data_IF_470826644560
#
_entry.id   IF_470826644560
#
_cell.length_a   1.000
_cell.length_b   1.000
_cell.length_c   1.000
_cell.angle_alpha   90.00
_cell.angle_beta   90.00
_cell.angle_gamma   90.00
#
_symmetry.space_group_name_H-M   'P 1'
#
loop_
_entity.id
_entity.type
_entity.pdbx_description
1 polymer ?
#
# COMPACT_ATOMS: atom_id res chain seq x y z
N UNK A 1 -15.94 30.03 -10.29
CA UNK A 1 -16.00 29.01 -9.33
C UNK A 1 -15.73 28.16 -10.00
N UNK A 2 -14.67 27.26 -10.01
CA UNK A 2 -14.41 25.95 -10.66
C UNK A 2 -15.76 25.29 -10.54
N UNK A 3 -16.14 24.51 -11.18
CA UNK A 3 -17.41 23.52 -10.78
C UNK A 3 -16.36 22.53 -10.10
N UNK A 4 -16.45 21.93 -8.82
CA UNK A 4 -15.70 20.71 -7.97
C UNK A 4 -15.44 19.47 -9.28
N UNK A 5 -16.29 19.21 -9.80
CA UNK A 5 -15.75 18.33 -11.10
C UNK A 5 -14.97 18.39 -11.62
N UNK A 6 -14.78 19.91 -12.30
CA UNK A 6 -13.36 19.98 -12.86
C UNK A 6 -12.05 19.84 -12.16
N UNK A 7 -12.25 19.99 -10.69
CA UNK A 7 -11.12 19.94 -10.23
C UNK A 7 -10.77 18.28 -10.31
N UNK A 8 -11.87 17.56 -9.63
CA UNK A 8 -11.84 16.08 -9.77
C UNK A 8 -11.32 15.36 -11.22
N UNK A 9 -11.66 15.73 -12.45
CA UNK A 9 -11.37 15.22 -13.51
C UNK A 9 -10.01 15.70 -14.02
N UNK A 10 -9.48 16.87 -14.06
CA UNK A 10 -8.67 17.55 -14.54
C UNK A 10 -6.82 17.81 -13.32
N UNK A 11 -7.21 17.54 -12.37
CA UNK A 11 -6.34 17.23 -11.42
C UNK A 11 -6.36 16.28 -10.71
N UNK A 12 -7.12 15.34 -10.33
CA UNK A 12 -7.19 14.03 -9.78
C UNK A 12 -7.16 12.62 -10.22
N UNK A 13 -7.43 12.59 -11.71
CA UNK A 13 -7.47 11.64 -12.50
C UNK A 13 -6.16 11.47 -13.63
N UNK A 14 -5.52 12.26 -13.90
CA UNK A 14 -4.60 11.93 -14.83
C UNK A 14 -3.05 11.86 -14.33
N UNK A 15 -3.17 12.17 -12.99
CA UNK A 15 -1.49 11.63 -11.94
C UNK A 15 -2.22 10.32 -12.25
N UNK A 16 -2.90 9.67 -11.11
CA UNK A 16 -3.04 7.93 -10.61
C UNK A 16 -3.20 7.52 -12.21
N UNK A 17 -3.84 7.79 -13.20
CA UNK A 17 -3.67 7.21 -14.76
C UNK A 17 -2.31 7.31 -15.39
N UNK A 18 -1.34 8.16 -15.01
CA UNK A 18 -0.75 8.25 -15.95
C UNK A 18 0.67 7.42 -15.47
N UNK A 19 0.85 7.32 -13.63
CA UNK A 19 1.26 6.70 -13.21
C UNK A 19 1.15 5.00 -13.33
N UNK A 20 -0.12 5.08 -13.40
CA UNK A 20 -0.22 2.94 -13.64
C UNK A 20 -0.16 2.68 -14.47
N UNK A 21 -0.13 3.75 -16.02
CA UNK A 21 -0.06 3.36 -17.16
C UNK A 21 1.51 2.86 -17.65
N UNK A 22 2.31 4.21 -16.77
CA UNK A 22 4.18 4.23 -16.64
C UNK A 22 4.17 2.77 -15.70
N UNK A 23 3.64 2.41 -14.81
CA UNK A 23 4.01 1.34 -14.24
C UNK A 23 3.78 -0.76 -14.83
N UNK A 24 2.37 -0.25 -15.62
CA UNK A 24 2.03 -1.64 -16.39
C UNK A 24 3.03 -1.49 -17.78
N UNK A 25 3.66 -0.48 -17.90
CA UNK A 25 4.36 -0.61 -19.18
C UNK A 25 5.33 -1.61 -18.95
N UNK A 26 6.31 -3.02 -19.83
CA UNK A 26 7.23 -3.62 -19.23
C UNK A 26 8.43 -2.52 -19.65
N UNK A 27 9.14 -1.74 -18.80
CA UNK A 27 10.49 -0.65 -18.88
C UNK A 27 11.35 -1.52 -18.49
N UNK A 28 12.92 -1.26 -19.10
CA UNK A 28 14.06 -1.96 -18.16
C UNK A 28 14.54 -1.91 -16.89
N UNK A 29 14.53 -2.20 -16.22
CA UNK A 29 14.88 -2.75 -14.94
C UNK A 29 15.09 -1.38 -14.03
N UNK A 30 15.98 -0.48 -14.53
CA UNK A 30 16.66 0.36 -13.97
C UNK A 30 15.72 1.49 -14.06
N UNK A 31 14.83 2.07 -15.43
CA UNK A 31 13.77 2.58 -15.18
C UNK A 31 12.32 2.45 -14.10
N UNK A 32 12.58 0.80 -14.24
CA UNK A 32 11.28 0.72 -13.09
C UNK A 32 11.50 1.06 -12.04
N UNK A 33 12.52 0.70 -11.21
CA UNK A 33 13.03 1.46 -9.66
C UNK A 33 12.96 2.81 -9.88
N UNK A 34 13.91 3.73 -10.60
CA UNK A 34 13.50 5.14 -10.85
C UNK A 34 11.94 5.28 -10.74
N UNK A 35 11.10 4.95 -11.52
CA UNK A 35 9.86 5.28 -11.79
C UNK A 35 8.96 4.84 -10.23
N UNK A 36 9.19 3.63 -9.63
CA UNK A 36 8.82 3.31 -8.46
C UNK A 36 9.28 4.22 -6.82
N UNK A 37 10.75 4.40 -7.32
CA UNK A 37 10.91 5.53 -6.78
C UNK A 37 10.11 7.03 -6.62
N UNK A 38 9.79 7.25 -7.51
CA UNK A 38 9.07 8.87 -7.92
C UNK A 38 7.41 8.20 -7.80
N UNK A 39 7.20 7.18 -7.64
CA UNK A 39 5.75 7.06 -7.45
C UNK A 39 5.67 7.05 -5.79
N UNK A 40 6.64 6.40 -5.49
CA UNK A 40 6.54 6.79 -3.65
C UNK A 40 6.26 7.78 -3.24
N UNK A 41 7.77 8.34 -3.93
CA UNK A 41 7.72 10.31 -3.58
C UNK A 41 6.46 10.91 -3.76
N UNK A 42 5.70 10.52 -4.62
CA UNK A 42 4.84 11.56 -5.20
C UNK A 42 3.27 10.93 -4.14
N UNK A 43 3.28 9.71 -4.25
CA UNK A 43 2.17 8.76 -3.27
C UNK A 43 2.64 9.30 -1.76
N UNK A 44 3.52 9.28 -1.24
CA UNK A 44 3.91 9.52 -0.02
C UNK A 44 4.60 11.11 0.48
N UNK A 45 4.03 11.62 -0.14
CA UNK A 45 4.12 13.01 0.10
C UNK A 45 3.24 13.34 1.12
N UNK A 46 4.01 13.45 2.52
CA UNK A 46 3.48 14.22 3.63
C UNK A 46 2.71 15.81 3.20
N UNK A 47 1.29 15.58 3.07
CA UNK A 47 1.01 17.09 3.35
C UNK A 47 0.79 17.61 4.31
N UNK A 48 0.37 16.85 5.77
CA UNK A 48 0.60 17.62 6.66
C UNK A 48 0.48 16.00 7.84
N UNK A 49 1.76 16.14 8.30
CA UNK A 49 1.63 14.73 9.46
C UNK A 49 2.24 13.62 8.86
N UNK A 50 1.20 12.32 9.56
CA UNK A 50 0.86 11.28 9.18
C UNK A 50 0.01 10.83 8.20
N UNK A 51 -0.84 12.26 7.79
CA UNK A 51 -1.71 11.39 6.46
C UNK A 51 -1.08 11.70 4.71
N UNK A 52 -1.00 10.94 4.25
CA UNK A 52 -0.16 10.79 2.88
C UNK A 52 -1.10 11.51 1.93
N UNK A 53 -0.67 11.69 0.53
CA UNK A 53 -1.48 12.01 0.08
C UNK A 53 -2.51 11.20 -0.67
N UNK A 54 -2.25 10.01 -0.94
CA UNK A 54 -3.02 9.17 -1.20
C UNK A 54 -3.90 8.37 -0.38
N UNK A 55 -4.06 8.79 0.75
CA UNK A 55 -5.26 8.70 1.99
C UNK A 55 -5.98 9.94 1.52
N UNK A 56 -5.67 10.57 1.20
CA UNK A 56 -6.52 12.01 1.02
C UNK A 56 -7.30 11.64 -0.57
N UNK A 57 -6.22 11.40 -1.24
CA UNK A 57 -7.14 11.50 -2.70
C UNK A 57 -7.78 10.16 -2.80
N UNK A 58 -7.95 9.10 -1.79
CA UNK A 58 -8.71 7.88 -1.75
C UNK A 58 -10.34 8.02 -1.25
N UNK A 59 -9.54 9.20 0.02
CA UNK A 59 -11.34 9.51 0.79
C UNK A 59 -12.08 10.63 -0.05
N UNK A 60 -11.21 11.48 -0.99
CA UNK A 60 -12.10 12.21 -1.92
C UNK A 60 -12.33 11.91 -3.05
N UNK A 61 -11.66 10.50 -3.61
CA UNK A 61 -12.23 10.23 -5.01
C UNK A 61 -13.17 8.97 -4.90
N UNK A 62 -13.67 8.64 -3.07
CA UNK A 62 -14.51 7.43 -2.83
C UNK A 62 -15.58 8.25 -1.99
N UNK A 63 -15.12 9.43 -2.04
CA UNK A 63 -16.60 10.54 -1.83
C UNK A 63 -16.91 11.19 -2.73
N UNK A 64 -16.67 11.51 -3.72
CA UNK A 64 -16.95 11.62 -5.34
C UNK A 64 -17.93 10.68 -5.91
N UNK A 65 -17.06 9.27 -5.42
CA UNK A 65 -17.92 7.66 -6.22
C UNK A 65 -19.34 7.90 -5.37
N UNK A 66 -19.12 7.82 -3.99
CA UNK A 66 -20.39 7.84 -3.51
C UNK A 66 -21.33 8.48 -4.05
N UNK A 67 -21.20 10.05 -4.14
CA UNK A 67 -21.90 11.22 -4.85
C UNK A 67 -22.57 10.75 -5.67
N UNK A 68 -21.48 10.28 -6.69
CA UNK A 68 -22.33 10.08 -8.20
C UNK A 68 -23.15 9.13 -8.14
N UNK A 69 -22.67 8.14 -7.24
CA UNK A 69 -23.70 6.59 -7.03
C UNK A 69 -25.05 6.96 -6.48
N UNK A 70 -25.11 7.64 -5.35
CA UNK A 70 -26.21 8.16 -4.71
C UNK A 70 -27.03 9.13 -6.10
N UNK A 71 -26.64 9.64 -7.17
CA UNK A 71 -26.92 10.70 -7.96
C UNK A 71 -27.87 9.69 -8.75
N UNK A 72 -27.03 8.97 -9.54
CA UNK A 72 -27.21 8.00 -10.23
C UNK A 72 -28.13 6.99 -9.93
N UNK A 73 -28.30 6.74 -8.99
CA UNK A 73 -29.27 5.70 -8.14
C UNK A 73 -30.49 6.75 -8.39
N UNK A 74 -30.59 7.76 -7.84
CA UNK A 74 -31.97 8.92 -7.86
C UNK A 74 -32.51 9.01 -8.93
N UNK A 75 -31.30 9.29 -10.01
CA UNK A 75 -31.78 9.59 -10.80
C UNK A 75 -32.74 8.39 -12.01
N UNK A 76 -31.91 7.43 -12.05
CA UNK A 76 -32.17 6.23 -12.29
C UNK A 76 -33.85 5.35 -11.96
N UNK A 77 -34.15 5.93 -10.40
CA UNK A 77 -35.67 5.36 -9.94
C UNK A 77 -36.08 6.60 -10.53
N UNK A 78 -35.94 8.20 -10.96
CA UNK A 78 -36.85 8.28 -11.30
C UNK A 78 -37.74 7.97 -12.72
N UNK A 79 -38.96 7.63 -12.90
CA UNK A 79 -39.75 7.48 -14.14
C UNK A 79 -39.66 8.80 -15.08
N UNK A 80 -39.67 8.32 -16.72
CA UNK A 80 -40.15 9.19 -17.51
C UNK A 80 -41.48 9.34 -17.24
N UNK A 81 -41.92 10.92 -17.37
CA UNK A 81 -43.01 10.83 -17.37
C UNK A 81 -43.30 10.76 -18.96
N UNK A 82 -44.87 10.03 -19.05
CA UNK A 82 -45.44 10.23 -20.74
C UNK A 82 -45.71 11.34 -21.68
N UNK A 83 -46.19 12.23 -20.34
CA UNK A 83 -46.63 13.84 -20.87
C UNK A 83 -45.78 14.82 -21.18
N UNK A 84 -44.42 14.21 -21.53
CA UNK A 84 -43.28 15.66 -21.40
C UNK A 84 -43.29 15.54 -23.28
N UNK A 85 -42.81 16.51 -23.41
CA UNK A 85 -42.80 16.84 -24.78
C UNK A 85 -41.37 16.70 -25.04
N UNK A 86 -41.51 16.21 -26.34
CA UNK A 86 -40.35 15.40 -26.83
C UNK A 86 -38.29 16.02 -27.06
N UNK A 87 -38.85 17.37 -26.84
CA UNK A 87 -37.57 18.36 -26.38
C UNK A 87 -37.25 17.95 -24.61
N UNK A 88 -38.44 18.50 -24.15
CA UNK A 88 -38.04 18.06 -22.38
C UNK A 88 -37.53 16.62 -22.51
N UNK A 89 -37.99 15.32 -23.32
CA UNK A 89 -37.60 14.14 -22.66
C UNK A 89 -36.19 13.76 -23.48
N UNK A 90 -35.88 14.32 -24.52
CA UNK A 90 -34.09 14.50 -24.63
C UNK A 90 -33.61 15.28 -23.77
N UNK A 91 -33.55 16.83 -23.36
CA UNK A 91 -33.19 17.32 -22.22
C UNK A 91 -33.12 16.16 -20.70
N UNK A 92 -34.06 15.38 -20.13
CA UNK A 92 -33.73 14.51 -19.37
C UNK A 92 -32.64 13.05 -19.69
N UNK A 93 -33.16 12.50 -21.20
CA UNK A 93 -32.04 11.87 -21.18
C UNK A 93 -30.51 12.51 -21.38
N UNK A 94 -30.23 13.25 -22.06
CA UNK A 94 -28.84 14.13 -21.81
C UNK A 94 -28.58 13.97 -20.47
N UNK A 95 -29.19 14.70 -19.36
CA UNK A 95 -29.16 14.18 -18.11
C UNK A 95 -28.05 13.43 -17.62
N UNK A 96 -29.80 11.94 -17.71
CA UNK A 96 -29.57 10.46 -16.88
C UNK A 96 -27.60 10.59 -17.50
N UNK A 97 -27.80 10.55 -19.14
CA UNK A 97 -26.40 10.44 -19.94
C UNK A 97 -25.11 11.14 -19.44
N UNK A 98 -25.23 12.46 -19.04
CA UNK A 98 -24.18 12.72 -18.42
C UNK A 98 -23.52 12.23 -16.85
N UNK A 99 -24.76 11.69 -16.23
CA UNK A 99 -24.56 11.61 -14.76
C UNK A 99 -23.76 10.26 -14.86
N UNK A 100 -24.26 9.26 -15.36
CA UNK A 100 -23.68 7.53 -15.92
C UNK A 100 -22.43 7.72 -16.24
N UNK A 101 -22.13 8.63 -17.07
CA UNK A 101 -20.86 8.96 -17.53
C UNK A 101 -19.78 9.76 -15.99
N UNK A 102 -20.03 10.62 -15.32
CA UNK A 102 -19.68 10.88 -14.01
C UNK A 102 -19.36 9.91 -13.49
N UNK A 103 -20.65 8.58 -13.00
CA UNK A 103 -20.30 7.67 -12.19
C UNK A 103 -19.17 6.95 -12.68
N UNK A 104 -18.85 6.79 -13.92
CA UNK A 104 -17.99 6.04 -14.65
C UNK A 104 -16.48 6.38 -14.36
N UNK A 105 -16.95 7.89 -14.29
CA UNK A 105 -14.99 8.56 -14.62
C UNK A 105 -14.74 8.55 -13.00
N UNK A 106 -15.71 8.47 -12.06
CA UNK A 106 -15.65 8.29 -10.26
C UNK A 106 -15.04 7.10 -10.15
N UNK A 107 -15.61 6.08 -10.27
CA UNK A 107 -15.36 4.93 -10.13
C UNK A 107 -14.14 4.13 -11.01
N UNK A 108 -14.10 4.47 -11.94
CA UNK A 108 -12.59 4.45 -12.83
C UNK A 108 -11.64 5.06 -11.73
N UNK A 109 -12.00 6.26 -11.42
CA UNK A 109 -10.60 6.84 -10.62
C UNK A 109 -10.44 6.51 -9.19
N UNK A 110 -11.28 6.38 -8.46
CA UNK A 110 -11.29 5.68 -7.66
C UNK A 110 -10.51 4.36 -7.37
N UNK A 111 -11.09 3.08 -8.73
CA UNK A 111 -10.15 1.77 -8.82
C UNK A 111 -8.79 2.01 -8.89
N UNK A 112 -8.51 3.28 -9.86
CA UNK A 112 -6.93 3.41 -10.21
C UNK A 112 -6.35 4.04 -9.29
N UNK A 113 -6.79 4.91 -7.98
CA UNK A 113 -6.24 5.06 -7.23
C UNK A 113 -5.82 4.10 -6.15
N UNK A 114 -6.97 2.80 -6.08
CA UNK A 114 -7.51 1.86 -5.30
C UNK A 114 -6.29 0.63 -6.01
N UNK A 115 -5.78 0.77 -6.83
CA UNK A 115 -5.10 -0.24 -7.73
C UNK A 115 -3.45 0.15 -7.12
N UNK A 116 -2.92 1.61 -7.63
CA UNK A 116 -2.32 2.15 -7.24
C UNK A 116 -1.29 2.07 -5.67
N UNK A 117 -2.85 1.96 -4.87
CA UNK A 117 -2.17 2.15 -3.48
C UNK A 117 -1.78 0.18 -3.06
N UNK A 118 -2.46 -0.67 -3.49
CA UNK A 118 -2.52 -2.15 -3.45
C UNK A 118 -1.15 -2.24 -4.49
N UNK A 119 -0.67 -1.98 -5.75
CA UNK A 119 0.66 -2.33 -5.89
C UNK A 119 1.65 -1.63 -5.61
N UNK A 120 1.56 -0.48 -4.81
CA UNK A 120 2.87 -0.34 -4.02
C UNK A 120 3.17 -0.80 -2.80
N UNK A 121 1.82 -1.67 -2.01
CA UNK A 121 1.68 -2.57 -1.07
C UNK A 121 2.30 -3.70 -1.47
N UNK A 122 2.06 -4.36 -2.63
CA UNK A 122 3.17 -5.73 -3.33
C UNK A 122 4.83 -4.89 -3.61
N UNK A 123 4.72 -3.66 -3.76
CA UNK A 123 6.13 -3.65 -4.76
C UNK A 123 6.95 -3.17 -3.40
N UNK A 124 6.27 -3.18 -1.87
CA UNK A 124 7.22 -2.85 -1.01
C UNK A 124 7.80 -4.55 -0.72
N UNK A 125 6.51 -4.93 -0.72
CA UNK A 125 6.68 -6.37 0.06
C UNK A 125 7.68 -7.06 -1.09
N UNK A 126 7.36 -6.98 -2.41
CA UNK A 126 8.74 -7.74 -3.05
C UNK A 126 9.90 -7.47 -2.80
N UNK A 127 10.58 -6.12 -2.85
CA UNK A 127 11.94 -5.39 -2.60
C UNK A 127 12.12 -5.94 -1.09
N UNK A 128 11.17 -6.06 -0.24
CA UNK A 128 11.60 -6.50 0.86
C UNK A 128 11.90 -8.39 1.13
N UNK A 129 11.13 -9.13 0.13
CA UNK A 129 11.84 -10.43 0.34
C UNK A 129 13.17 -10.28 -0.80
N UNK A 130 13.18 -9.44 -1.59
CA UNK A 130 14.62 -9.68 -2.53
C UNK A 130 15.98 -9.37 -1.67
N UNK A 131 15.36 -8.25 -0.47
CA UNK A 131 16.34 -8.18 0.03
C UNK A 131 16.87 -9.42 1.46
N UNK A 132 15.99 -9.76 1.59
CA UNK A 132 16.12 -11.16 2.47
C UNK A 132 16.99 -12.23 1.60
N UNK A 133 16.30 -12.72 0.29
CA UNK A 133 16.62 -13.54 -0.22
C UNK A 133 18.40 -13.00 -0.96
N UNK A 134 18.72 -12.07 -0.94
CA UNK A 134 20.50 -11.79 -1.16
C UNK A 134 20.95 -11.76 0.23
N UNK A 135 20.46 -11.35 1.71
CA UNK A 135 20.89 -11.92 2.29
C UNK A 135 21.56 -12.92 2.81
N UNK A 136 20.29 -13.80 2.18
CA UNK A 136 20.48 -15.54 2.71
C UNK A 136 21.69 -16.29 1.83
N UNK A 137 21.81 -15.52 0.23
CA UNK A 137 22.76 -16.01 -0.55
C UNK A 137 23.95 -15.72 -0.41
N UNK A 138 24.45 -14.27 0.10
CA UNK A 138 25.55 -13.91 1.22
C UNK A 138 25.79 -14.69 2.61
N UNK A 139 25.15 -15.08 2.87
CA UNK A 139 25.16 -16.03 4.35
C UNK A 139 26.18 -17.31 4.00
N UNK A 140 25.02 -18.05 2.90
CA UNK A 140 25.34 -18.86 2.26
C UNK A 140 26.51 -19.30 1.29
N UNK A 141 26.75 -18.22 0.84
CA UNK A 141 28.45 -18.39 -0.09
C UNK A 141 29.38 -17.76 1.29
N UNK A 142 29.06 -17.16 2.53
CA UNK A 142 30.33 -16.93 3.83
C UNK A 142 30.10 -18.31 4.50
N UNK A 143 29.29 -18.78 4.40
CA UNK A 143 29.49 -20.10 5.32
C UNK A 143 30.23 -21.20 4.37
N UNK A 144 29.96 -21.04 2.87
CA UNK A 144 30.71 -21.99 2.18
C UNK A 144 32.07 -21.74 2.11
N UNK A 145 32.34 -20.78 1.90
CA UNK A 145 33.88 -19.94 2.52
C UNK A 145 34.79 -20.36 3.83
N UNK A 146 33.57 -20.08 4.48
CA UNK A 146 34.43 -20.17 5.92
C UNK A 146 34.53 -21.64 6.17
N UNK A 147 33.53 -23.03 5.98
CA UNK A 147 33.73 -23.93 5.71
C UNK A 147 34.84 -24.64 5.30
N UNK A 148 35.49 -24.08 4.34
CA UNK A 148 36.77 -24.57 3.53
C UNK A 148 38.04 -24.24 3.78
N UNK A 149 38.83 -23.68 5.16
CA UNK A 149 39.37 -23.08 5.09
C UNK A 149 40.36 -23.12 6.51
N UNK A 150 40.04 -24.75 7.30
CA UNK A 150 40.24 -25.33 8.34
C UNK A 150 40.62 -26.90 8.20
N UNK A 151 41.45 -26.85 7.13
CA UNK A 151 42.52 -28.10 6.48
C UNK A 151 44.10 -28.26 6.01
N UNK A 152 44.23 -27.28 6.52
CA UNK A 152 45.83 -27.27 6.60
C UNK A 152 46.55 -27.50 7.49
N UNK A 153 47.23 -28.06 8.32
CA UNK A 153 48.85 -28.00 8.96
C UNK A 153 49.46 -27.68 10.18
N UNK A 154 49.83 -28.31 11.15
CA UNK A 154 50.82 -27.82 11.21
C UNK A 154 50.77 -28.39 12.97
N UNK A 155 50.99 -28.56 14.28
CA UNK A 155 51.74 -29.29 14.77
C UNK A 155 52.33 -28.33 15.65
N UNK A 156 51.80 -28.37 17.20
CA UNK A 156 51.97 -28.70 18.49
C UNK A 156 53.22 -28.09 19.16
N UNK A 157 53.60 -27.19 19.74
CA UNK A 157 54.50 -27.46 20.81
C UNK A 157 53.54 -26.83 22.39
N UNK A 158 54.28 -27.48 23.46
CA UNK A 158 54.02 -27.88 24.67
C UNK A 158 54.60 -26.61 25.28
N UNK A 159 53.42 -25.99 26.45
CA UNK A 159 53.80 -25.59 27.63
C UNK A 159 54.50 -23.90 28.11
N UNK A 160 53.30 -23.36 28.70
CA UNK A 160 54.05 -22.37 29.64
C UNK A 160 52.90 -22.04 30.25
N UNK A 161 53.41 -21.91 31.51
CA UNK A 161 52.38 -21.29 33.06
C UNK A 161 51.77 -19.44 33.12
N UNK A 162 50.95 -19.40 33.59
CA UNK A 162 49.90 -17.87 34.14
C UNK A 162 48.73 -18.20 33.36
N UNK A 163 48.08 -18.09 34.48
CA UNK A 163 47.69 -17.71 35.70
C UNK A 163 46.60 -16.63 36.06
N UNK A 164 45.64 -16.97 35.84
CA UNK A 164 44.57 -15.96 36.89
C UNK A 164 43.20 -16.60 37.04
N UNK A 165 42.23 -17.40 37.74
CA UNK A 165 41.18 -17.61 37.51
C UNK A 165 40.19 -17.24 37.06
N UNK A 166 38.97 -17.26 35.83
CA UNK A 166 37.76 -17.15 36.05
C UNK A 166 36.79 -18.35 36.00
N UNK A 167 35.88 -17.92 37.18
CA UNK A 167 35.09 -18.87 37.29
C UNK A 167 33.62 -18.73 36.15
N UNK A 168 33.74 -19.71 35.65
CA UNK A 168 32.75 -20.37 34.77
C UNK A 168 31.01 -19.97 35.65
N UNK A 169 29.99 -19.97 35.22
CA UNK A 169 29.26 -20.02 33.95
C UNK A 169 27.73 -19.97 33.72
N UNK A 170 26.85 -19.48 32.82
CA UNK A 170 26.08 -20.22 32.82
C UNK A 170 25.29 -20.01 31.70
N UNK A 171 24.42 -20.60 30.61
CA UNK A 171 23.46 -19.40 29.35
C UNK A 171 22.46 -19.89 29.66
N UNK A 172 21.40 -18.81 29.89
CA UNK A 172 19.87 -18.38 30.06
C UNK A 172 19.32 -18.37 28.65
N UNK A 173 18.80 -19.18 28.35
CA UNK A 173 17.74 -18.51 27.05
C UNK A 173 16.60 -17.77 27.27
N UNK A 174 15.63 -16.95 26.13
CA UNK A 174 14.81 -15.80 26.34
C UNK A 174 13.85 -16.60 26.61
N UNK A 175 13.09 -15.85 27.22
CA UNK A 175 11.72 -16.13 27.69
C UNK A 175 10.96 -15.21 26.50
N UNK A 176 9.92 -15.90 25.90
CA UNK A 176 9.18 -15.23 25.10
C UNK A 176 7.73 -16.11 25.94
N UNK A 177 6.33 -15.47 25.10
CA UNK A 177 5.31 -14.47 25.56
C UNK A 177 4.38 -14.49 26.87
N UNK A 178 3.96 -14.14 27.72
CA UNK A 178 3.03 -14.48 28.53
C UNK A 178 1.64 -14.00 28.12
N UNK A 179 1.04 -15.03 27.64
CA UNK A 179 -0.74 -14.85 27.65
C UNK A 179 -1.18 -15.32 28.71
N UNK A 180 -2.31 -14.98 29.47
CA UNK A 180 -3.14 -16.11 30.06
C UNK A 180 -3.50 -15.39 31.99
N UNK A 181 -4.52 -14.93 31.72
CA UNK A 181 -5.91 -14.82 33.02
C UNK A 181 -5.86 -14.63 34.34
N UNK A 182 -6.35 -13.24 34.61
CA UNK A 182 -6.95 -13.37 35.65
C UNK A 182 -7.40 -11.72 35.95
N UNK A 183 -8.86 -11.43 35.98
CA UNK A 183 -10.06 -11.71 36.09
C UNK A 183 -10.85 -11.03 36.42
N UNK A 184 -12.25 -11.05 35.87
CA UNK A 184 -13.83 -10.85 36.44
C UNK A 184 -13.90 -9.66 37.35
N UNK A 185 -14.83 -8.44 36.73
CA UNK A 185 -15.63 -8.37 38.00
C UNK A 185 -16.93 -7.29 36.74
N UNK A 186 -17.98 -8.27 36.52
CA UNK A 186 -19.26 -7.41 36.45
C UNK A 186 -19.68 -6.82 37.92
N UNK A 187 -20.15 -5.68 37.71
CA UNK A 187 -20.87 -5.19 38.60
C UNK A 187 -22.17 -4.17 37.71
N UNK A 188 -23.17 -4.28 38.08
CA UNK A 188 -24.63 -3.76 38.05
C UNK A 188 -24.98 -2.37 37.90
N UNK A 189 -25.48 -1.40 37.34
CA UNK A 189 -26.39 -0.64 37.47
C UNK A 189 -26.88 -0.17 36.13
N UNK A 190 -28.48 -0.17 36.01
CA UNK A 190 -29.48 -0.41 37.00
C UNK A 190 -30.10 1.23 37.59
N UNK A 191 -30.65 2.09 36.42
CA UNK A 191 -31.80 2.96 36.68
C UNK A 191 -32.22 3.56 35.35
#
# INVERSE_FOLDING_TARGET
MASSWKVVVNWLLPPPLILTILLMLPMPQVVKKGLLAFTRQFLFMKLAGQVLLVHVALVITGAAFAASSMHTYHISQTPLPDTLTPNQRTALLAKRWREERNFWIATLTFLLWGMLYRFYALAIDHVALRDRVRQLELAAVGATRGSGSVATGGRAPVSSMGGKGSVIAEPSAPPAPADLLSGSKEDKKGK
#
